data_IF_944869285265
#
_entry.id   IF_944869285265
#
_cell.length_a   1.000
_cell.length_b   1.000
_cell.length_c   1.000
_cell.angle_alpha   90.00
_cell.angle_beta   90.00
_cell.angle_gamma   90.00
#
_symmetry.space_group_name_H-M   'P 1'
#
loop_
_entity.id
_entity.type
_entity.pdbx_description
1 polymer ?
#
# COMPACT_ATOMS: atom_id res chain seq x y z
N UNK A 1 60.67 20.87 -26.79
CA UNK A 1 59.83 19.62 -26.52
C UNK A 1 59.00 19.93 -24.89
N UNK A 2 57.70 20.68 -25.10
CA UNK A 2 57.01 21.24 -23.82
C UNK A 2 55.91 19.60 -23.17
N UNK A 3 56.25 19.88 -22.15
CA UNK A 3 55.60 18.83 -21.45
C UNK A 3 54.10 19.46 -20.48
N UNK A 4 53.03 19.58 -20.95
CA UNK A 4 51.44 19.70 -20.98
C UNK A 4 51.31 19.17 -19.52
N UNK A 5 51.44 19.54 -18.17
CA UNK A 5 50.74 18.47 -17.61
C UNK A 5 49.97 18.84 -17.72
N UNK A 6 48.46 17.60 -18.05
CA UNK A 6 47.41 17.71 -17.71
C UNK A 6 46.96 17.38 -16.05
N UNK A 7 46.29 18.51 -15.61
CA UNK A 7 45.17 18.15 -14.33
C UNK A 7 44.21 18.02 -14.54
N UNK A 8 44.21 16.61 -13.81
CA UNK A 8 42.64 15.81 -14.10
C UNK A 8 42.05 16.37 -12.98
N UNK A 9 41.64 16.69 -12.63
CA UNK A 9 40.18 17.57 -11.54
C UNK A 9 39.21 16.14 -11.23
N UNK A 10 39.47 15.23 -10.82
CA UNK A 10 38.31 14.11 -10.19
C UNK A 10 37.11 14.74 -9.34
N UNK A 11 36.00 15.44 -9.87
CA UNK A 11 35.30 15.58 -9.44
C UNK A 11 35.07 14.37 -9.22
N UNK A 12 34.55 14.28 -7.60
CA UNK A 12 34.23 13.56 -6.83
C UNK A 12 32.67 13.76 -6.66
N UNK A 13 31.92 13.41 -8.16
CA UNK A 13 30.59 12.98 -7.65
C UNK A 13 29.80 12.15 -7.28
N UNK A 14 29.85 11.81 -5.27
CA UNK A 14 29.30 11.33 -4.45
C UNK A 14 27.86 10.89 -5.51
N UNK A 15 27.82 10.38 -6.23
CA UNK A 15 25.96 10.10 -6.43
C UNK A 15 26.17 8.70 -6.15
N UNK A 16 25.50 8.78 -4.81
CA UNK A 16 24.82 7.23 -4.13
C UNK A 16 23.77 6.57 -5.14
N UNK A 17 24.51 6.10 -6.21
CA UNK A 17 23.46 4.35 -7.43
C UNK A 17 23.17 4.17 -6.06
N UNK A 18 22.32 4.18 -5.57
CA UNK A 18 21.29 2.93 -5.07
C UNK A 18 20.63 2.42 -5.87
N UNK A 19 20.96 0.65 -5.86
CA UNK A 19 20.98 -0.04 -6.62
C UNK A 19 19.50 -0.56 -6.86
N UNK A 20 18.44 0.02 -8.12
CA UNK A 20 17.00 0.02 -7.99
C UNK A 20 16.72 -0.65 -7.72
N UNK A 21 17.16 -2.67 -7.43
CA UNK A 21 16.79 -3.95 -8.10
C UNK A 21 16.38 -4.57 -7.02
N UNK A 22 16.69 -4.05 -5.37
CA UNK A 22 16.23 -4.76 -4.52
C UNK A 22 15.91 -4.25 -3.29
N UNK A 23 14.77 -3.04 -3.41
CA UNK A 23 14.03 -2.40 -2.45
C UNK A 23 12.77 -2.51 -2.88
N UNK A 24 12.11 -3.31 -1.46
CA UNK A 24 10.40 -3.47 -1.94
C UNK A 24 9.76 -2.36 -2.09
N UNK A 25 8.89 -2.79 -2.92
CA UNK A 25 8.32 -1.61 -4.13
C UNK A 25 7.00 -1.03 -3.28
N UNK A 26 7.30 -0.76 -1.98
CA UNK A 26 5.71 -0.62 -1.49
C UNK A 26 5.53 1.15 -1.21
N UNK A 27 6.30 1.89 -1.79
CA UNK A 27 6.46 3.33 -1.63
C UNK A 27 6.21 4.12 -2.87
N UNK A 28 5.39 4.39 -3.55
CA UNK A 28 5.05 5.24 -4.73
C UNK A 28 4.87 6.52 -4.31
N UNK A 29 5.88 7.54 -4.65
CA UNK A 29 5.12 8.88 -4.72
C UNK A 29 4.61 9.37 -6.19
N UNK A 30 3.64 9.84 -5.88
CA UNK A 30 2.50 10.64 -6.72
C UNK A 30 2.98 12.08 -7.50
N UNK A 31 4.02 11.72 -8.55
CA UNK A 31 4.40 13.49 -9.01
C UNK A 31 3.10 13.74 -9.28
N UNK A 32 2.27 14.48 -8.85
CA UNK A 32 1.55 15.93 -9.32
C UNK A 32 1.89 16.95 -10.25
N UNK A 33 1.98 17.10 -11.52
CA UNK A 33 3.03 17.96 -11.99
C UNK A 33 2.44 18.89 -12.36
N UNK A 34 0.76 19.20 -12.23
CA UNK A 34 -0.15 20.12 -12.56
C UNK A 34 -0.38 20.92 -11.59
N UNK A 35 -0.34 21.94 -10.95
CA UNK A 35 -0.57 23.32 -9.96
C UNK A 35 -0.79 24.36 -10.17
N UNK A 36 -1.25 24.46 -12.00
CA UNK A 36 -1.56 25.98 -12.26
C UNK A 36 -3.14 26.54 -12.23
N UNK A 37 -3.89 25.62 -11.75
CA UNK A 37 -5.04 25.90 -11.32
C UNK A 37 -5.65 25.77 -9.81
N UNK A 38 -5.08 26.13 -8.90
CA UNK A 38 -6.31 27.13 -7.88
C UNK A 38 -5.45 27.56 -6.57
N UNK A 39 -5.91 28.39 -6.63
CA UNK A 39 -5.81 29.54 -5.51
C UNK A 39 -6.35 28.80 -4.32
N UNK A 40 -6.63 27.89 -4.35
CA UNK A 40 -7.17 27.44 -2.91
C UNK A 40 -6.20 26.40 -2.01
N UNK A 41 -5.85 26.81 -0.77
CA UNK A 41 -4.98 26.49 -0.17
C UNK A 41 -4.13 25.30 -0.47
N UNK A 42 -2.86 25.34 -0.27
CA UNK A 42 -1.73 24.01 -0.36
C UNK A 42 -1.90 23.23 1.13
N UNK A 43 -2.77 22.75 1.45
CA UNK A 43 -3.13 21.70 2.59
C UNK A 43 -2.70 20.20 2.44
N UNK A 44 -2.26 19.81 3.26
CA UNK A 44 -2.04 18.32 3.32
C UNK A 44 -3.64 17.32 3.05
N UNK A 45 -4.65 17.65 3.86
CA UNK A 45 -5.39 17.59 3.04
C UNK A 45 -6.47 17.15 2.13
N UNK A 46 -6.45 18.82 1.92
CA UNK A 46 -6.69 18.85 0.57
C UNK A 46 -5.84 18.20 -0.53
N UNK A 47 -4.76 18.00 -1.07
CA UNK A 47 -4.13 17.13 -1.83
C UNK A 47 -4.03 15.61 -1.41
N UNK A 48 -4.50 15.30 -0.06
CA UNK A 48 -4.46 14.23 0.16
C UNK A 48 -6.15 13.58 -0.63
N UNK A 49 -7.21 14.20 -0.22
CA UNK A 49 -8.50 13.87 -0.45
C UNK A 49 -8.23 13.75 -1.97
N UNK A 50 -7.90 14.70 -3.00
CA UNK A 50 -7.53 14.43 -4.29
C UNK A 50 -6.80 13.51 -4.89
N UNK A 51 -5.85 12.92 -3.97
CA UNK A 51 -4.99 11.62 -4.63
C UNK A 51 -6.05 10.86 -4.91
N UNK A 52 -6.19 10.40 -3.57
CA UNK A 52 -7.55 8.95 -3.03
C UNK A 52 -8.66 9.40 -3.86
N UNK A 53 -8.94 10.51 -4.83
CA UNK A 53 -10.32 10.54 -4.93
C UNK A 53 -10.15 9.70 -6.57
N UNK A 54 -8.54 9.91 -6.80
CA UNK A 54 -8.27 9.35 -8.28
C UNK A 54 -8.10 8.06 -7.90
N UNK A 55 -8.10 7.18 -7.11
CA UNK A 55 -7.94 5.77 -7.16
C UNK A 55 -8.88 5.32 -7.71
N UNK A 56 -8.73 4.21 -8.59
CA UNK A 56 -9.83 3.64 -8.96
C UNK A 56 -10.45 2.14 -8.58
N UNK A 57 -11.04 1.95 -8.86
CA UNK A 57 -11.83 0.65 -8.08
C UNK A 57 -12.79 -0.24 -8.87
N UNK A 58 -12.88 -1.42 -9.32
CA UNK A 58 -13.81 -2.41 -9.56
C UNK A 58 -14.64 -2.59 -8.94
N UNK A 59 -15.54 -1.93 -8.53
CA UNK A 59 -16.98 -2.31 -7.74
C UNK A 59 -17.36 -3.75 -8.25
N UNK A 60 -18.09 -4.22 -8.76
CA UNK A 60 -18.64 -5.45 -9.25
C UNK A 60 -18.10 -7.12 -8.90
N UNK A 61 -16.41 -6.57 -9.11
CA UNK A 61 -15.39 -7.56 -8.73
C UNK A 61 -14.67 -7.74 -7.51
N UNK A 62 -14.68 -6.49 -7.07
CA UNK A 62 -14.59 -6.40 -5.34
C UNK A 62 -15.74 -7.09 -4.93
N UNK A 63 -16.73 -6.54 -5.43
CA UNK A 63 -18.26 -7.01 -3.95
C UNK A 63 -18.12 -8.74 -4.47
N UNK A 64 -17.78 -9.30 -5.62
CA UNK A 64 -17.76 -10.75 -5.99
C UNK A 64 -16.79 -11.10 -4.90
N UNK A 65 -15.34 -10.69 -5.19
CA UNK A 65 -14.15 -10.75 -4.26
C UNK A 65 -14.56 -11.26 -2.65
N UNK A 66 -14.93 -9.92 -2.37
CA UNK A 66 -15.65 -9.89 -0.85
C UNK A 66 -16.86 -11.03 -0.28
N UNK A 67 -17.50 -11.43 -1.36
CA UNK A 67 -18.76 -12.17 -1.03
C UNK A 67 -18.00 -13.79 -0.62
N UNK A 68 -17.16 -14.05 -1.17
CA UNK A 68 -16.49 -15.64 -1.40
C UNK A 68 -15.32 -14.89 -0.29
N UNK A 69 -14.95 -14.21 0.10
CA UNK A 69 -13.71 -14.31 1.08
C UNK A 69 -14.59 -14.52 2.14
N UNK A 70 -15.34 -13.65 2.28
CA UNK A 70 -16.97 -13.68 3.95
C UNK A 70 -17.28 -14.86 3.90
N UNK A 71 -17.62 -15.37 3.25
CA UNK A 71 -18.27 -16.98 3.04
C UNK A 71 -17.59 -18.49 3.37
N UNK A 72 -16.49 -18.10 2.50
CA UNK A 72 -15.51 -19.25 2.28
C UNK A 72 -13.88 -19.60 2.81
N UNK A 73 -13.35 -18.30 2.73
CA UNK A 73 -11.88 -18.08 2.80
C UNK A 73 -12.08 -17.31 4.21
N UNK A 74 -12.47 -16.79 5.04
CA UNK A 74 -12.47 -16.18 5.76
C UNK A 74 -12.76 -16.72 7.27
N UNK A 75 -12.36 -17.08 8.44
CA UNK A 75 -13.02 -17.43 8.82
C UNK A 75 -13.42 -16.33 10.35
N UNK A 76 -12.73 -15.38 10.19
CA UNK A 76 -12.48 -13.51 10.84
C UNK A 76 -11.68 -12.97 9.84
N UNK A 77 -12.17 -11.65 10.24
CA UNK A 77 -11.42 -10.81 10.00
C UNK A 77 -11.89 -9.45 10.54
N UNK A 78 -10.72 -8.44 10.73
CA UNK A 78 -11.13 -6.82 11.50
C UNK A 78 -10.81 -6.32 10.87
N UNK A 79 -11.37 -4.80 10.44
CA UNK A 79 -10.70 -3.76 10.25
C UNK A 79 -10.72 -2.53 10.76
N UNK A 80 -9.53 -1.80 10.34
CA UNK A 80 -8.57 -0.69 11.98
C UNK A 80 -8.51 0.90 10.36
N UNK A 81 -9.05 1.42 10.59
CA UNK A 81 -8.78 3.09 9.85
C UNK A 81 -8.21 4.18 10.52
N UNK A 82 -6.75 4.76 10.38
CA UNK A 82 -6.43 5.45 10.83
C UNK A 82 -6.24 6.59 10.30
N UNK A 83 -6.40 7.44 10.65
CA UNK A 83 -6.21 8.76 10.32
C UNK A 83 -5.47 9.80 11.01
N UNK A 84 -4.55 10.08 10.86
CA UNK A 84 -3.84 10.94 11.63
C UNK A 84 -3.13 12.45 10.96
N UNK A 85 -3.67 13.49 11.31
CA UNK A 85 -3.27 14.99 11.05
C UNK A 85 -2.13 15.59 11.96
N UNK A 86 -0.97 15.85 11.48
CA UNK A 86 -0.03 17.68 12.34
C UNK A 86 -0.39 18.41 11.00
N UNK A 87 -0.77 19.38 11.80
CA UNK A 87 -0.76 20.73 10.81
C UNK A 87 0.44 21.50 11.54
N UNK A 88 0.67 22.68 10.47
CA UNK A 88 2.18 23.87 10.63
C UNK A 88 3.21 23.45 11.61
N UNK A 89 3.42 22.13 11.17
CA UNK A 89 4.59 21.62 12.03
C UNK A 89 5.88 22.57 11.56
N UNK A 90 6.59 22.96 12.21
CA UNK A 90 8.23 23.86 11.56
C UNK A 90 8.66 22.48 11.07
N UNK A 91 9.63 23.23 9.68
CA UNK A 91 10.58 22.49 8.99
C UNK A 91 11.75 22.18 10.13
N UNK A 92 11.77 22.25 11.23
CA UNK A 92 12.70 21.77 11.98
C UNK A 92 12.44 20.61 12.48
N UNK A 93 11.12 20.44 12.83
CA UNK A 93 10.38 19.82 13.77
C UNK A 93 10.13 18.04 13.19
N UNK A 94 10.66 18.17 11.80
CA UNK A 94 10.25 17.42 10.75
C UNK A 94 10.53 16.00 11.43
N UNK A 95 11.29 15.66 11.89
CA UNK A 95 12.53 14.97 12.23
C UNK A 95 11.59 13.59 13.58
N UNK A 96 10.62 14.79 14.20
CA UNK A 96 9.88 14.22 15.05
C UNK A 96 8.75 13.58 14.43
N UNK A 97 8.06 14.31 13.12
CA UNK A 97 7.13 14.15 12.71
C UNK A 97 7.14 12.71 12.15
N UNK A 98 8.33 12.41 11.58
CA UNK A 98 8.33 11.18 10.67
C UNK A 98 8.45 10.19 11.95
N UNK A 99 8.92 10.81 12.82
CA UNK A 99 9.37 9.50 13.69
C UNK A 99 7.72 9.25 14.63
N UNK A 100 6.38 9.89 15.00
CA UNK A 100 5.21 9.87 14.81
C UNK A 100 4.46 9.15 13.75
N UNK A 101 4.88 9.27 12.28
CA UNK A 101 4.55 8.65 11.31
C UNK A 101 4.92 7.32 11.61
N UNK A 102 6.27 7.03 11.69
CA UNK A 102 7.23 5.32 11.72
C UNK A 102 6.27 5.12 13.08
N UNK A 103 6.26 5.40 14.20
CA UNK A 103 5.43 4.70 15.23
C UNK A 103 4.11 4.18 15.50
N UNK A 104 3.11 4.74 14.06
CA UNK A 104 1.99 4.66 13.98
C UNK A 104 1.82 2.76 12.59
N UNK A 105 3.13 2.43 12.29
CA UNK A 105 3.70 1.91 11.30
C UNK A 105 4.95 0.96 11.65
N UNK A 106 4.76 1.12 12.88
CA UNK A 106 5.86 0.06 14.36
C UNK A 106 5.32 -1.30 13.89
N UNK A 107 6.14 -2.10 12.90
CA UNK A 107 6.30 -3.33 12.50
C UNK A 107 6.49 -3.72 11.12
N UNK A 108 6.62 -2.61 10.25
CA UNK A 108 7.07 -2.52 8.80
C UNK A 108 8.35 -2.04 8.76
N UNK A 109 9.24 -3.09 7.61
CA UNK A 109 10.64 -2.64 7.44
C UNK A 109 10.50 -1.87 6.01
N UNK A 110 9.82 -0.65 5.88
CA UNK A 110 10.13 -0.04 4.62
C UNK A 110 10.85 1.56 4.82
N UNK A 111 11.65 1.85 3.85
CA UNK A 111 12.75 2.94 4.15
C UNK A 111 11.91 4.45 3.66
N UNK A 112 11.17 4.84 4.54
CA UNK A 112 10.22 5.81 4.80
C UNK A 112 11.06 7.20 5.48
N UNK A 113 11.82 6.72 6.32
CA UNK A 113 12.76 7.25 6.91
C UNK A 113 14.01 8.24 5.90
N UNK A 114 14.44 7.58 5.37
CA UNK A 114 15.32 8.46 4.18
C UNK A 114 14.95 9.35 3.35
N UNK A 115 13.61 8.48 2.48
CA UNK A 115 12.45 9.21 1.56
C UNK A 115 12.04 10.38 1.91
N UNK A 116 11.59 10.66 3.49
CA UNK A 116 11.57 11.84 4.03
C UNK A 116 12.44 12.36 4.33
N UNK A 117 13.22 11.91 5.08
CA UNK A 117 14.68 12.97 5.00
C UNK A 117 15.40 13.45 4.00
N UNK A 118 14.82 13.30 2.68
CA UNK A 118 15.47 13.65 1.77
C UNK A 118 14.19 15.10 1.04
N UNK A 119 13.62 14.50 1.65
CA UNK A 119 12.58 16.47 1.71
C UNK A 119 13.13 17.69 2.44
N UNK A 120 13.14 17.26 3.70
CA UNK A 120 14.28 18.23 4.45
C UNK A 120 14.88 19.02 3.37
N UNK A 121 15.96 18.34 2.97
CA UNK A 121 16.93 19.49 1.92
C UNK A 121 16.44 19.82 1.13
N UNK A 122 15.40 19.34 0.07
CA UNK A 122 14.76 19.92 -0.90
C UNK A 122 14.60 21.15 -0.67
N UNK A 123 14.45 22.26 -1.71
CA UNK A 123 13.81 23.30 -1.90
C UNK A 123 12.87 23.57 -2.93
N UNK A 124 12.90 22.90 -3.65
CA UNK A 124 12.14 22.38 -4.58
C UNK A 124 10.25 22.09 -4.70
N UNK A 125 9.66 21.10 -3.53
CA UNK A 125 8.52 20.96 -3.63
C UNK A 125 7.23 21.71 -2.68
N UNK A 126 6.36 21.87 -3.42
CA UNK A 126 5.04 22.38 -2.46
C UNK A 126 4.52 21.03 -1.68
N UNK A 127 4.50 20.27 -2.24
CA UNK A 127 3.63 18.96 -1.72
C UNK A 127 3.99 17.56 -2.01
N UNK A 128 4.05 16.66 -1.42
CA UNK A 128 4.43 14.75 -1.52
C UNK A 128 3.46 14.21 -1.31
N UNK A 129 2.95 13.22 -2.11
CA UNK A 129 2.53 12.35 -1.77
C UNK A 129 3.31 11.38 -1.65
N UNK A 130 2.78 9.73 -1.26
CA UNK A 130 3.22 8.46 -0.69
C UNK A 130 2.24 7.80 -0.95
N UNK A 131 1.83 6.79 -1.93
CA UNK A 131 1.44 5.62 -1.51
C UNK A 131 1.62 4.64 -1.46
N UNK A 132 1.84 3.96 0.07
CA UNK A 132 1.70 2.60 0.18
C UNK A 132 0.62 1.20 0.08
N UNK A 133 1.17 0.39 -0.87
CA UNK A 133 0.11 -0.45 -1.21
C UNK A 133 0.33 -1.70 -0.79
N UNK A 134 -0.64 -2.45 -0.58
CA UNK A 134 -0.43 -3.82 -0.55
C UNK A 134 0.53 -4.75 -1.31
N UNK A 135 1.43 -5.21 -1.04
CA UNK A 135 2.58 -6.17 -1.49
C UNK A 135 2.98 -7.16 -0.34
N UNK A 136 2.60 -8.11 -1.40
CA UNK A 136 3.12 -9.82 -0.92
C UNK A 136 2.71 -10.51 0.95
N UNK A 137 2.77 -9.49 1.39
CA UNK A 137 2.13 -10.08 3.11
C UNK A 137 0.72 -10.72 3.25
N UNK A 138 -0.21 -10.52 1.49
CA UNK A 138 -1.71 -11.15 1.94
C UNK A 138 -0.92 -12.74 2.55
N UNK A 139 -0.12 -13.59 2.57
CA UNK A 139 -0.07 -14.97 2.97
C UNK A 139 0.39 -15.18 4.38
N UNK A 140 0.33 -13.87 4.41
CA UNK A 140 0.68 -13.18 6.15
C UNK A 140 -0.58 -13.24 7.07
N UNK A 141 -1.61 -13.01 6.35
CA UNK A 141 -2.88 -12.64 6.52
C UNK A 141 -2.94 -11.41 7.35
N UNK A 142 -2.13 -10.43 7.18
CA UNK A 142 -2.10 -8.91 7.33
C UNK A 142 -2.05 -8.16 5.78
N UNK A 143 -3.11 -6.97 5.61
CA UNK A 143 -3.27 -6.33 4.76
C UNK A 143 -3.46 -4.53 5.01
N UNK A 144 -2.43 -3.43 4.33
CA UNK A 144 -2.44 -2.44 4.48
C UNK A 144 -2.47 -2.12 3.22
N UNK A 145 -3.58 -0.44 3.06
CA UNK A 145 -3.38 0.01 2.36
C UNK A 145 -3.58 1.65 3.22
N UNK A 146 -2.95 2.60 2.26
CA UNK A 146 -2.94 3.88 2.74
C UNK A 146 -2.26 5.34 2.20
N UNK A 147 -2.15 6.20 2.20
CA UNK A 147 -1.18 7.31 1.77
C UNK A 147 -0.66 8.30 3.02
N UNK A 148 0.27 8.87 2.51
CA UNK A 148 0.91 10.26 3.51
C UNK A 148 0.80 11.08 2.45
N UNK A 149 0.38 12.40 3.07
CA UNK A 149 1.01 13.56 2.41
C UNK A 149 1.18 14.55 3.29
N UNK A 150 2.50 15.27 2.65
CA UNK A 150 3.15 16.19 3.13
C UNK A 150 2.89 17.92 2.24
N UNK A 151 2.67 18.67 2.90
CA UNK A 151 2.36 20.01 2.14
C UNK A 151 2.91 21.13 2.56
N UNK A 152 3.42 21.55 2.36
CA UNK A 152 4.89 22.69 2.48
C UNK A 152 4.04 24.09 2.25
N UNK A 153 3.95 24.94 3.51
CA UNK A 153 3.44 26.36 3.34
C UNK A 153 4.17 27.54 2.60
N UNK A 154 3.10 28.48 1.80
CA UNK A 154 3.92 29.10 1.12
C UNK A 154 5.43 29.71 1.61
N UNK A 155 5.64 30.08 2.76
CA UNK A 155 6.63 30.54 3.10
C UNK A 155 7.83 29.95 3.36
N UNK A 156 7.72 28.24 3.19
CA UNK A 156 8.47 27.30 3.06
C UNK A 156 9.23 26.85 4.23
N UNK A 157 8.42 27.50 5.76
CA UNK A 157 8.31 27.68 7.22
C UNK A 157 8.05 26.29 8.04
N UNK A 158 6.79 25.84 7.49
CA UNK A 158 5.87 25.25 7.99
C UNK A 158 5.58 23.91 6.72
N UNK A 159 5.22 22.45 7.49
CA UNK A 159 4.46 21.43 7.08
C UNK A 159 3.60 21.23 7.53
N UNK A 160 2.26 20.94 6.70
CA UNK A 160 1.55 20.02 7.28
C UNK A 160 1.75 18.70 6.29
N UNK A 161 1.28 17.52 7.20
CA UNK A 161 1.11 16.76 6.99
C UNK A 161 0.01 15.75 7.49
N UNK A 162 -0.57 14.72 6.65
CA UNK A 162 -1.94 13.75 6.60
C UNK A 162 -1.48 12.62 6.15
N UNK A 163 -1.29 11.44 7.29
CA UNK A 163 -1.63 9.81 7.56
C UNK A 163 -2.88 9.64 7.00
N UNK A 164 -2.89 8.31 6.27
CA UNK A 164 -4.65 7.45 6.15
C UNK A 164 -3.82 6.08 6.07
N UNK A 165 -4.45 5.09 6.58
CA UNK A 165 -3.70 3.86 7.28
C UNK A 165 -5.51 3.03 7.49
N UNK A 166 -5.48 2.25 6.40
CA UNK A 166 -6.19 1.04 6.45
C UNK A 166 -5.41 -0.35 6.65
N UNK A 167 -5.60 -0.98 7.42
CA UNK A 167 -5.38 -2.16 8.06
C UNK A 167 -6.81 -3.42 8.11
N UNK A 168 -6.40 -4.25 7.64
CA UNK A 168 -7.39 -5.85 7.77
C UNK A 168 -6.35 -7.13 8.20
N UNK A 169 -6.62 -7.04 8.93
CA UNK A 169 -6.51 -8.73 9.80
C UNK A 169 -7.60 -9.77 9.55
N UNK A 170 -7.31 -10.78 8.89
CA UNK A 170 -7.70 -11.98 8.20
C UNK A 170 -7.13 -13.37 9.17
N UNK A 171 -8.17 -14.16 9.57
CA UNK A 171 -7.77 -15.51 9.31
C UNK A 171 -8.46 -16.88 8.23
N UNK A 172 -7.74 -17.25 7.70
CA UNK A 172 -8.28 -18.36 6.81
C UNK A 172 -8.94 -19.59 7.27
N UNK A 173 -10.16 -19.50 6.56
CA UNK A 173 -10.67 -20.78 7.13
C UNK A 173 -10.42 -22.14 6.89
N UNK A 174 -10.71 -23.02 7.43
CA UNK A 174 -9.82 -24.30 7.50
C UNK A 174 -11.27 -25.11 6.08
N UNK A 175 -10.91 -26.18 5.25
CA UNK A 175 -11.50 -27.25 4.47
C UNK A 175 -11.05 -28.33 4.97
N UNK A 176 -12.51 -28.86 5.16
CA UNK A 176 -12.45 -30.56 5.46
C UNK A 176 -12.22 -31.07 3.92
N UNK A 177 -10.93 -32.41 4.02
CA UNK A 177 -10.77 -32.68 3.27
C UNK A 177 -10.66 -34.65 3.50
N UNK A 178 -11.26 -34.79 2.85
CA UNK A 178 -11.77 -36.44 2.68
C UNK A 178 -11.18 -37.42 2.02
N UNK A 179 -10.15 -38.34 2.17
CA UNK A 179 -9.40 -39.07 1.20
C UNK A 179 -10.34 -40.67 1.95
N UNK A 180 -10.76 -41.11 0.46
CA UNK A 180 -10.55 -42.48 0.95
C UNK A 180 -9.94 -43.29 0.10
N UNK A 181 -8.92 -44.13 0.81
CA UNK A 181 -8.42 -45.07 0.02
C UNK A 181 -8.79 -46.41 0.29
N UNK A 182 -8.65 -47.16 -1.15
CA UNK A 182 -9.31 -48.16 -1.05
C UNK A 182 -8.16 -49.36 -1.44
N UNK A 183 -8.05 -50.61 -0.50
CA UNK A 183 -7.36 -51.77 -0.29
C UNK A 183 -7.85 -52.21 -1.80
N UNK A 184 -7.07 -52.72 -2.62
CA UNK A 184 -7.25 -53.58 -4.14
C UNK A 184 -5.98 -54.54 -3.60
N UNK A 185 -7.16 -56.10 -3.23
CA UNK A 185 -6.92 -57.35 -3.63
C UNK A 185 -6.03 -57.52 -4.88
N UNK A 186 -4.76 -58.19 -5.06
CA UNK A 186 -4.13 -58.12 -6.21
C UNK A 186 -3.77 -56.76 -7.40
N UNK A 187 -4.17 -55.65 -6.47
CA UNK A 187 -4.28 -54.60 -7.53
C UNK A 187 -5.63 -53.59 -8.30
N UNK A 188 -6.14 -54.95 -8.21
CA UNK A 188 -7.71 -54.77 -8.93
C UNK A 188 -8.82 -54.87 -8.88
N UNK A 189 -8.84 -55.60 -7.25
CA UNK A 189 -10.47 -56.28 -6.87
C UNK A 189 -10.04 -55.67 -4.94
N UNK A 190 -11.04 -54.06 -5.34
CA UNK A 190 -11.46 -53.40 -4.29
C UNK A 190 -12.02 -54.28 -2.76
N UNK A 191 -11.52 -54.06 -1.76
CA UNK A 191 -11.76 -55.72 -0.91
C UNK A 191 -12.11 -54.23 0.29
N UNK A 192 -11.52 -53.64 0.51
CA UNK A 192 -11.76 -52.10 1.85
C UNK A 192 -11.79 -51.01 1.23
N UNK A 193 -12.66 -50.19 2.04
CA UNK A 193 -12.70 -48.73 1.86
C UNK A 193 -12.09 -47.90 3.15
N UNK A 194 -11.24 -47.54 3.26
CA UNK A 194 -10.94 -46.34 4.86
C UNK A 194 -11.09 -44.77 4.18
N UNK A 195 -12.00 -43.89 4.79
CA UNK A 195 -12.57 -43.08 5.07
C UNK A 195 -11.64 -42.43 6.36
N UNK A 196 -10.96 -41.23 5.29
CA UNK A 196 -10.15 -40.51 6.62
C UNK A 196 -10.48 -39.19 6.20
N UNK A 197 -10.90 -38.47 7.11
CA UNK A 197 -11.02 -36.54 7.29
C UNK A 197 -10.27 -35.88 8.02
N UNK A 198 -9.51 -35.01 7.24
CA UNK A 198 -8.25 -34.22 7.60
C UNK A 198 -9.09 -32.48 7.43
N UNK A 199 -7.98 -31.81 7.80
CA UNK A 199 -9.12 -30.32 8.03
C UNK A 199 -7.26 -29.85 7.32
N UNK A 200 -7.32 -28.83 6.69
CA UNK A 200 -6.15 -27.52 6.21
C UNK A 200 -6.84 -26.70 6.04
N UNK A 201 -5.66 -25.62 6.59
CA UNK A 201 -6.10 -23.67 5.97
C UNK A 201 -6.36 -23.91 4.71
N UNK A 202 -7.72 -23.21 4.38
CA UNK A 202 -7.21 -22.43 2.65
C UNK A 202 -6.61 -21.61 2.71
N UNK A 203 -6.58 -21.56 0.98
CA UNK A 203 -5.25 -20.37 0.50
C UNK A 203 -6.28 -19.76 -0.24
N UNK A 204 -5.57 -18.57 -0.61
CA UNK A 204 -6.54 -17.90 -1.36
C UNK A 204 -5.80 -17.87 -3.35
N UNK A 205 -4.78 -18.32 -2.94
CA UNK A 205 -4.77 -19.02 -4.79
C UNK A 205 -5.51 -19.25 -5.89
N UNK A 206 -6.66 -19.51 -5.38
CA UNK A 206 -8.27 -19.47 -6.81
C UNK A 206 -8.16 -17.96 -7.13
N UNK A 207 -7.81 -16.96 -6.48
CA UNK A 207 -7.92 -15.11 -6.72
C UNK A 207 -6.63 -14.81 -7.41
N UNK A 208 -6.72 -13.70 -8.32
CA UNK A 208 -5.30 -13.20 -8.78
C UNK A 208 -5.03 -12.15 -7.60
N UNK A 209 -3.96 -12.49 -7.54
CA UNK A 209 -3.40 -10.73 -6.83
C UNK A 209 -4.04 -9.80 -6.89
N UNK A 210 -4.16 -9.07 -8.56
CA UNK A 210 -4.87 -7.74 -8.72
C UNK A 210 -6.36 -7.92 -8.13
N UNK A 211 -6.89 -9.25 -8.12
CA UNK A 211 -8.27 -9.22 -7.36
C UNK A 211 -8.27 -9.25 -6.25
N UNK A 212 -7.60 -9.33 -5.46
CA UNK A 212 -7.36 -9.46 -4.08
C UNK A 212 -6.78 -7.83 -3.71
N UNK A 213 -5.93 -7.43 -4.51
CA UNK A 213 -5.65 -5.62 -4.22
C UNK A 213 -6.97 -5.05 -4.62
N UNK A 214 -7.65 -5.55 -5.30
CA UNK A 214 -8.41 -4.29 -5.61
C UNK A 214 -9.65 -4.53 -5.19
N UNK A 215 -10.35 -5.77 -4.42
CA UNK A 215 -10.96 -5.78 -3.14
C UNK A 215 -11.10 -5.15 -2.07
N UNK A 216 -9.02 -5.26 -1.68
CA UNK A 216 -8.70 -4.48 -0.01
C UNK A 216 -8.92 -3.15 -0.24
N UNK A 217 -8.20 -2.62 -2.04
CA UNK A 217 -8.45 -1.33 -2.38
C UNK A 217 -10.09 -0.28 -1.96
N UNK A 218 -10.98 -1.47 -2.49
CA UNK A 218 -12.16 -0.92 -2.12
C UNK A 218 -12.68 -0.78 -0.51
N UNK A 219 -12.23 -1.96 0.30
CA UNK A 219 -12.58 -2.04 1.65
C UNK A 219 -11.76 -0.39 1.91
N UNK A 220 -9.98 0.10 2.16
CA UNK A 220 -9.99 0.93 2.83
C UNK A 220 -10.24 2.68 2.19
N UNK A 221 -11.01 2.13 0.54
CA UNK A 221 -11.33 3.65 -0.13
C UNK A 221 -12.88 3.95 0.74
N UNK A 222 -13.84 2.72 1.28
CA UNK A 222 -15.04 2.78 2.04
C UNK A 222 -14.82 3.25 3.42
N UNK A 223 -13.63 2.76 3.77
CA UNK A 223 -13.17 2.94 5.16
C UNK A 223 -12.92 4.79 5.15
N UNK A 224 -11.98 5.08 4.49
CA UNK A 224 -11.75 6.72 4.48
C UNK A 224 -12.91 7.49 3.93
N UNK A 225 -14.38 7.43 3.35
CA UNK A 225 -14.91 7.73 3.41
C UNK A 225 -15.89 7.55 4.35
N UNK A 226 -15.99 6.51 4.86
CA UNK A 226 -16.89 6.39 6.18
C UNK A 226 -16.30 7.49 7.21
N UNK A 227 -15.51 7.62 7.61
CA UNK A 227 -14.38 8.71 8.27
C UNK A 227 -14.67 10.05 7.98
N UNK A 228 -15.14 9.88 6.62
CA UNK A 228 -15.74 11.64 6.10
C UNK A 228 -14.03 12.04 5.25
N UNK A 229 -13.05 11.08 4.89
CA UNK A 229 -11.74 11.25 4.09
C UNK A 229 -11.83 12.06 3.22
N UNK A 230 -12.79 11.20 2.24
CA UNK A 230 -13.19 11.84 1.16
C UNK A 230 -14.70 11.56 0.82
N UNK A 231 -15.19 11.94 -0.29
CA UNK A 231 -16.93 12.29 -0.48
C UNK A 231 -16.96 11.11 -1.51
N UNK A 232 -16.35 10.37 -2.28
CA UNK A 232 -16.73 9.81 -3.23
C UNK A 232 -15.17 8.70 -3.38
N UNK A 233 -16.05 7.62 -4.18
CA UNK A 233 -14.76 6.52 -4.20
C UNK A 233 -15.22 6.63 -6.16
N UNK A 234 -13.48 6.41 -6.75
CA UNK A 234 -14.26 6.35 -8.37
C UNK A 234 -14.10 4.88 -8.75
N UNK A 235 -15.19 4.65 -9.37
CA UNK A 235 -15.35 3.19 -9.90
C UNK A 235 -15.54 2.95 -11.21
N UNK A 236 -14.70 2.39 -11.38
CA UNK A 236 -14.90 1.56 -13.06
C UNK A 236 -15.06 0.59 -13.50
N UNK A 237 -15.35 -0.03 -14.96
CA UNK A 237 -16.08 -1.33 -14.92
C UNK A 237 -15.30 -2.70 -14.80
N UNK A 238 -14.09 -2.39 -15.18
CA UNK A 238 -13.31 -3.99 -15.42
C UNK A 238 -12.26 -3.13 -14.28
N UNK A 239 -11.61 -4.63 -13.97
CA UNK A 239 -9.97 -4.37 -13.19
C UNK A 239 -9.05 -4.52 -14.47
N UNK A 240 -9.16 -4.13 -15.61
CA UNK A 240 -8.42 -3.84 -16.17
C UNK A 240 -7.72 -2.05 -16.46
N UNK A 241 -9.11 -1.25 -16.39
CA UNK A 241 -9.03 0.40 -16.19
C UNK A 241 -8.57 0.49 -14.79
N UNK A 242 -8.96 -0.16 -13.88
CA UNK A 242 -7.70 -0.15 -12.44
C UNK A 242 -6.53 0.57 -12.42
N UNK A 243 -5.59 0.23 -13.44
CA UNK A 243 -4.21 0.44 -13.73
C UNK A 243 -3.80 1.47 -14.87
N UNK A 244 -4.72 2.31 -15.14
CA UNK A 244 -4.76 3.23 -16.04
C UNK A 244 -4.44 4.05 -15.27
N UNK A 245 -3.40 4.69 -15.35
CA UNK A 245 -3.19 6.03 -14.97
C UNK A 245 -2.61 6.90 -15.72
#
# INVERSE_FOLDING_TARGET
MGNTETSTRRSITNSCVCDPSTDPRFFHELVTDDWRTAHQGNSAQQNMSNALSRVKVCGSEALSVSTRLKNEYFSSWNEKCTVTEARSVSIHNLGELISKVEDQYSGFSFDFRSRIQAIQWSSSWSHKIYEFTFGDNIDNEEVYFGMICLAKSPDGQKVDAISSLYKLDFTLAQEKVVTEDTFNLFGFIPIDTTTTVSYRTRSLGHFSKNQIANFCRLKALESFRNQGFINQISYVNSLSAVNNY
#
